data_IF_814941265690
#
_entry.id   IF_814941265690
#
_cell.length_a   1.000
_cell.length_b   1.000
_cell.length_c   1.000
_cell.angle_alpha   90.00
_cell.angle_beta   90.00
_cell.angle_gamma   90.00
#
_symmetry.space_group_name_H-M   'P 1'
#
loop_
_entity.id
_entity.type
_entity.pdbx_description
1 polymer ?
#
# COMPACT_ATOMS: atom_id res chain seq x y z
N UNK A 1 -7.45 -21.54 -12.10
CA UNK A 1 -6.60 -21.01 -11.41
C UNK A 1 -6.93 -19.68 -10.60
N UNK A 2 -6.44 -19.34 -9.25
CA UNK A 2 -6.50 -18.15 -9.09
C UNK A 2 -5.13 -17.08 -9.30
N UNK A 3 -5.07 -16.10 -9.72
CA UNK A 3 -3.62 -15.21 -9.88
C UNK A 3 -3.67 -13.84 -8.89
N UNK A 4 -2.84 -14.12 -8.27
CA UNK A 4 -2.80 -13.42 -6.77
C UNK A 4 -1.35 -12.45 -6.69
N UNK A 5 -1.10 -11.31 -5.88
CA UNK A 5 -0.11 -10.91 -5.65
C UNK A 5 -0.12 -10.08 -4.49
N UNK A 6 0.38 -10.20 -4.27
CA UNK A 6 0.26 -10.16 -2.50
C UNK A 6 2.01 -9.30 -1.77
N UNK A 7 2.45 -8.34 -2.61
CA UNK A 7 3.31 -7.45 -2.47
C UNK A 7 3.50 -6.09 -3.45
N UNK A 8 2.28 -5.25 -3.15
CA UNK A 8 2.25 -3.97 -4.05
C UNK A 8 2.21 -2.99 -3.34
N UNK A 9 3.32 -1.89 -3.93
CA UNK A 9 3.35 -0.96 -3.40
C UNK A 9 2.70 0.27 -4.09
N UNK A 10 2.30 1.24 -3.68
CA UNK A 10 1.33 2.59 -4.35
C UNK A 10 2.14 3.79 -4.28
N UNK A 11 1.61 4.89 -4.83
CA UNK A 11 1.93 6.25 -4.70
C UNK A 11 2.17 7.01 -3.03
N UNK A 12 1.11 5.75 -2.20
CA UNK A 12 0.93 6.38 -0.77
C UNK A 12 2.73 6.24 -0.26
N UNK A 13 3.53 4.99 -0.50
CA UNK A 13 5.25 4.51 -0.15
C UNK A 13 5.72 4.88 -1.53
N UNK A 14 6.52 3.86 -2.05
CA UNK A 14 7.14 4.25 -2.96
C UNK A 14 7.24 3.53 -4.49
N UNK A 15 5.91 3.41 -4.32
CA UNK A 15 5.24 2.70 -5.66
C UNK A 15 5.06 4.23 -6.63
N UNK A 16 4.89 4.00 -8.00
CA UNK A 16 4.87 4.95 -8.87
C UNK A 16 3.39 5.13 -9.50
N UNK A 17 2.44 4.31 -8.76
CA UNK A 17 1.30 4.47 -9.23
C UNK A 17 0.13 4.46 -8.42
N UNK A 18 -0.98 5.69 -8.57
CA UNK A 18 -1.82 5.62 -7.26
C UNK A 18 -2.96 4.38 -6.64
N UNK A 19 -2.92 4.51 -5.97
CA UNK A 19 -3.85 3.17 -5.71
C UNK A 19 -5.17 3.02 -6.24
N UNK A 20 -6.28 3.60 -7.00
CA UNK A 20 -7.51 3.81 -7.69
C UNK A 20 -6.72 2.83 -8.59
N UNK A 21 -5.49 3.65 -9.53
CA UNK A 21 -5.06 3.12 -10.56
C UNK A 21 -4.56 1.80 -10.67
N UNK A 22 -3.60 1.44 -9.79
CA UNK A 22 -3.45 0.26 -9.22
C UNK A 22 -4.23 -1.25 -9.09
N UNK A 23 -5.46 -0.64 -8.85
CA UNK A 23 -6.46 -1.82 -8.70
C UNK A 23 -7.12 -1.90 -10.05
N UNK A 24 -7.28 -1.14 -10.48
CA UNK A 24 -8.23 -0.95 -11.73
C UNK A 24 -6.69 -1.88 -13.17
N UNK A 25 -5.53 -1.84 -12.85
CA UNK A 25 -4.53 -2.04 -13.53
C UNK A 25 -4.78 -3.35 -13.63
N UNK A 26 -4.89 -3.72 -11.92
CA UNK A 26 -5.03 -5.50 -11.61
C UNK A 26 -6.13 -6.02 -11.58
N UNK A 27 -7.15 -5.52 -11.71
CA UNK A 27 -8.51 -6.13 -11.93
C UNK A 27 -8.87 -6.43 -13.93
N UNK A 28 -8.22 -5.15 -14.17
CA UNK A 28 -8.71 -5.20 -15.93
C UNK A 28 -7.53 -6.57 -16.44
N UNK A 29 -6.40 -7.11 -15.46
CA UNK A 29 -5.92 -7.97 -16.41
C UNK A 29 -6.44 -9.24 -15.49
N UNK A 30 -7.10 -9.11 -14.51
CA UNK A 30 -7.59 -10.67 -14.65
C UNK A 30 -7.32 -11.07 -13.28
N UNK A 31 -7.09 -10.68 -12.15
CA UNK A 31 -6.80 -10.82 -11.11
C UNK A 31 -7.09 -11.05 -9.93
N UNK A 32 -7.37 -12.17 -9.13
CA UNK A 32 -8.55 -12.52 -8.31
C UNK A 32 -8.14 -11.65 -7.07
N UNK A 33 -6.69 -11.87 -6.51
CA UNK A 33 -6.72 -11.77 -5.25
C UNK A 33 -5.56 -10.56 -5.11
N UNK A 34 -5.03 -9.38 -5.03
CA UNK A 34 -4.24 -8.88 -4.23
C UNK A 34 -3.94 -7.58 -2.91
N UNK A 35 -2.33 -8.11 -2.53
CA UNK A 35 -2.28 -7.59 -1.30
C UNK A 35 -1.47 -6.19 -1.48
N UNK A 36 -2.34 -4.88 -0.97
CA UNK A 36 -1.34 -3.65 -1.30
C UNK A 36 -0.82 -3.30 0.06
N UNK A 37 0.33 -3.50 0.02
CA UNK A 37 1.75 -3.30 1.17
C UNK A 37 2.33 -2.43 1.22
N UNK A 38 1.58 -0.78 1.44
CA UNK A 38 2.73 0.27 1.20
C UNK A 38 3.83 0.30 2.71
N UNK A 39 5.23 1.03 2.56
CA UNK A 39 5.84 1.06 3.29
C UNK A 39 5.02 2.33 4.44
N UNK A 40 5.47 1.78 5.84
CA UNK A 40 4.61 2.44 6.79
C UNK A 40 5.95 2.32 7.56
N UNK A 41 6.55 3.70 8.35
CA UNK A 41 7.93 4.12 8.75
C UNK A 41 7.16 4.63 9.87
N UNK A 42 8.21 4.14 11.38
CA UNK A 42 7.79 5.00 12.57
C UNK A 42 8.38 6.08 12.69
N UNK A 43 7.85 6.94 13.00
CA UNK A 43 8.47 8.68 12.60
C UNK A 43 9.34 9.21 13.56
N UNK A 44 8.99 8.37 14.44
CA UNK A 44 10.14 8.57 15.93
C UNK A 44 11.27 8.98 15.63
N UNK A 45 12.06 8.91 14.83
CA UNK A 45 13.70 8.69 14.92
C UNK A 45 13.86 9.51 13.48
N UNK A 46 15.33 9.68 13.08
CA UNK A 46 15.51 10.87 12.51
C UNK A 46 15.86 9.82 11.12
N UNK A 47 15.91 8.99 10.87
CA UNK A 47 15.89 8.04 9.67
C UNK A 47 14.33 8.14 9.09
N UNK A 48 13.14 8.30 10.10
CA UNK A 48 11.64 7.97 9.89
C UNK A 48 11.26 9.03 9.18
N UNK A 49 12.04 10.62 9.90
CA UNK A 49 11.88 11.72 9.27
C UNK A 49 12.36 12.19 8.65
N UNK A 50 13.45 11.96 8.01
CA UNK A 50 13.90 11.91 6.78
C UNK A 50 13.20 11.57 5.19
N UNK A 51 12.64 9.95 5.87
CA UNK A 51 12.19 9.46 4.88
C UNK A 51 10.15 9.93 4.71
N UNK A 52 10.07 10.14 5.23
CA UNK A 52 8.42 10.83 5.49
C UNK A 52 8.72 12.11 4.70
N UNK A 53 9.87 13.20 4.95
CA UNK A 53 10.09 14.34 4.33
C UNK A 53 10.22 13.99 2.46
N UNK A 54 10.18 12.71 2.06
CA UNK A 54 10.53 12.58 0.91
C UNK A 54 9.55 11.50 0.39
N UNK A 55 8.44 11.75 0.96
CA UNK A 55 7.29 10.94 0.59
C UNK A 55 7.33 8.88 0.25
N UNK A 56 8.45 8.42 0.97
CA UNK A 56 8.74 7.32 0.43
C UNK A 56 7.73 6.33 1.10
N UNK A 57 7.06 6.73 2.30
CA UNK A 57 6.14 5.57 3.16
C UNK A 57 4.99 6.42 3.57
N UNK A 58 3.82 5.99 4.09
CA UNK A 58 3.07 6.18 4.84
C UNK A 58 3.28 6.54 6.11
N UNK A 59 2.75 7.76 6.74
CA UNK A 59 3.52 8.09 8.11
C UNK A 59 2.34 8.08 8.71
N UNK A 60 2.30 8.33 9.74
CA UNK A 60 1.15 8.55 11.08
C UNK A 60 -0.17 9.33 10.72
N UNK A 61 0.63 10.46 10.25
CA UNK A 61 -0.31 11.46 9.81
C UNK A 61 -1.33 11.27 9.08
N UNK A 62 -0.93 10.11 7.64
CA UNK A 62 -1.93 10.27 6.73
C UNK A 62 -2.27 8.35 6.41
N UNK A 63 -2.07 7.90 7.73
CA UNK A 63 -2.44 6.18 8.06
C UNK A 63 -3.86 6.26 8.11
N UNK A 64 -4.55 6.92 8.39
CA UNK A 64 -6.27 6.72 8.40
C UNK A 64 -6.73 7.27 6.95
N UNK A 65 -6.25 7.89 6.49
CA UNK A 65 -6.60 8.12 5.24
C UNK A 65 -6.53 7.09 4.31
N UNK A 66 -5.02 6.32 4.44
CA UNK A 66 -4.48 5.43 3.61
C UNK A 66 -5.51 4.28 3.93
N UNK A 67 -5.87 3.53 5.01
CA UNK A 67 -7.29 2.59 5.53
C UNK A 67 -7.95 3.07 4.77
N UNK A 68 -8.53 4.45 4.61
CA UNK A 68 -9.59 4.12 4.55
C UNK A 68 -9.88 4.30 2.79
N UNK A 69 -8.93 4.71 2.21
CA UNK A 69 -8.96 4.41 0.76
C UNK A 69 -8.32 3.45 0.54
N UNK A 70 -7.85 2.34 1.10
CA UNK A 70 -7.88 0.95 1.08
C UNK A 70 -9.13 -0.03 1.26
N UNK A 71 -9.85 1.11 1.73
CA UNK A 71 -11.30 -0.09 2.38
C UNK A 71 -11.96 0.17 1.16
N UNK A 72 -12.18 1.66 0.89
CA UNK A 72 -12.98 2.16 -0.34
C UNK A 72 -12.80 1.77 -1.87
N UNK A 73 -11.40 1.06 -1.92
CA UNK A 73 -10.97 0.37 -2.83
C UNK A 73 -11.32 -0.60 -2.92
N UNK A 74 -10.93 -2.28 -2.07
CA UNK A 74 -11.72 -3.18 -1.51
C UNK A 74 -12.49 -3.45 -2.11
N UNK A 75 -13.90 -1.90 -1.49
CA UNK A 75 -15.13 -2.87 -1.78
C UNK A 75 -15.56 -2.64 -3.56
N UNK A 76 -15.06 -1.07 -4.16
CA UNK A 76 -14.95 -0.97 -5.22
C UNK A 76 -14.19 -2.35 -6.30
N UNK A 77 -12.95 -2.88 -5.88
CA UNK A 77 -12.81 -3.74 -6.84
C UNK A 77 -13.50 -5.33 -7.08
N UNK A 78 -14.25 -5.25 -5.72
CA UNK A 78 -15.16 -6.17 -5.42
C UNK A 78 -16.00 -6.46 -6.64
N UNK A 79 -16.75 -5.29 -5.99
CA UNK A 79 -17.92 -4.92 -7.03
C UNK A 79 -17.75 -4.71 -8.55
N UNK A 80 -16.45 -4.47 -9.21
CA UNK A 80 -16.50 -3.83 -10.49
C UNK A 80 -15.30 -5.28 -11.10
N UNK A 81 -14.95 -6.00 -10.45
CA UNK A 81 -13.83 -6.81 -10.48
C UNK A 81 -14.27 -8.15 -10.28
N UNK A 82 -14.80 -8.41 -8.93
CA UNK A 82 -15.05 -9.88 -8.36
C UNK A 82 -13.54 -10.02 -7.62
N UNK A 83 -12.83 -8.71 -7.44
CA UNK A 83 -10.82 -9.05 -7.34
C UNK A 83 -11.08 -8.78 -5.90
N UNK A 84 -10.36 -9.56 -4.70
CA UNK A 84 -10.10 -9.17 -3.11
C UNK A 84 -9.17 -8.53 -3.40
N UNK A 85 -8.93 -7.45 -2.42
CA UNK A 85 -7.84 -6.36 -1.72
C UNK A 85 -8.01 -6.35 -0.50
N UNK A 86 -6.73 -7.16 -0.44
CA UNK A 86 -6.16 -7.71 1.07
C UNK A 86 -5.63 -6.09 1.42
N UNK A 87 -6.09 -5.53 2.50
CA UNK A 87 -5.48 -4.44 3.21
C UNK A 87 -4.18 -5.08 3.79
N UNK A 88 -2.88 -4.07 4.02
CA UNK A 88 -1.78 -4.98 3.97
C UNK A 88 -0.27 -3.36 4.62
N UNK A 89 0.18 -3.57 5.01
CA UNK A 89 1.43 -2.86 5.20
C UNK A 89 2.73 -3.89 5.18
N UNK A 90 3.62 -2.67 4.82
CA UNK A 90 5.36 -3.16 5.04
C UNK A 90 5.91 -2.36 6.28
N UNK A 91 6.27 -2.86 7.33
CA UNK A 91 6.80 -2.32 8.30
C UNK A 91 8.68 -2.23 7.70
N UNK A 92 8.48 -0.94 7.97
CA UNK A 92 10.22 -0.41 7.67
C UNK A 92 10.73 0.26 8.58
N UNK A 93 11.98 -0.73 9.30
CA UNK A 93 12.41 -0.62 10.41
C UNK A 93 14.06 0.37 10.38
N UNK A 94 14.24 0.74 11.09
CA UNK A 94 15.48 1.74 11.06
C UNK A 94 16.66 0.76 10.78
N UNK A 95 17.60 0.78 9.36
CA UNK A 95 18.46 -0.17 9.40
C UNK A 95 19.53 0.10 10.32
N UNK A 96 19.74 0.98 11.08
CA UNK A 96 20.81 1.37 11.78
C UNK A 96 20.70 0.79 13.35
N UNK A 97 19.83 0.00 13.50
CA UNK A 97 19.02 -0.24 15.13
C UNK A 97 18.90 -1.58 14.92
N UNK A 98 18.93 -2.42 13.71
CA UNK A 98 18.18 -3.60 13.53
C UNK A 98 19.13 -4.65 13.68
N UNK A 99 20.50 -4.11 12.97
CA UNK A 99 21.43 -5.61 12.88
C UNK A 99 22.85 -5.35 14.34
#
# INVERSE_FOLDING_TARGET
MLLCDFHIHTKYSDGSVELTRTVDLFGQAGFDVISITDHVVNGDNAFGKIVNRFRFSVTEANFNEYLSALRHEAERAWDKYGMLVIPGVEITKNHFSSE
#
